data_IF_840847798497
#
_entry.id   IF_840847798497
#
_cell.length_a   1.000
_cell.length_b   1.000
_cell.length_c   1.000
_cell.angle_alpha   90.00
_cell.angle_beta   90.00
_cell.angle_gamma   90.00
#
_symmetry.space_group_name_H-M   'P 1'
#
loop_
_entity.id
_entity.type
_entity.pdbx_description
1 polymer ?
#
# COMPACT_ATOMS: atom_id res chain seq x y z
N UNK A 1 1.83 23.91 19.51
CA UNK A 1 1.58 24.59 18.47
C UNK A 1 2.81 24.84 17.60
N UNK A 2 3.43 24.30 16.53
CA UNK A 2 4.33 24.92 15.20
C UNK A 2 3.78 26.13 14.53
N UNK A 3 3.97 27.21 14.69
CA UNK A 3 3.90 28.33 14.11
C UNK A 3 4.76 28.27 13.41
N UNK A 4 4.40 27.32 11.74
CA UNK A 4 5.11 28.00 10.44
C UNK A 4 4.81 29.35 9.79
N UNK A 5 5.86 29.92 10.16
CA UNK A 5 5.84 31.38 9.55
C UNK A 5 5.24 31.75 8.12
N UNK A 6 4.90 32.31 7.35
CA UNK A 6 4.38 32.15 5.99
C UNK A 6 5.18 32.51 5.12
N UNK A 7 6.50 32.87 5.38
CA UNK A 7 7.80 33.12 4.55
C UNK A 7 8.60 32.32 4.42
N UNK A 8 8.30 31.29 5.11
CA UNK A 8 8.57 30.00 4.67
C UNK A 8 8.00 28.91 4.07
N UNK A 9 6.68 29.33 3.94
CA UNK A 9 5.81 28.01 3.04
C UNK A 9 6.82 28.44 1.22
N UNK A 10 6.98 29.93 1.01
CA UNK A 10 7.18 30.07 -0.62
C UNK A 10 8.50 29.38 -0.72
N UNK A 11 9.67 28.98 0.16
CA UNK A 11 10.78 28.28 -0.21
C UNK A 11 10.50 26.91 0.02
N UNK A 12 9.06 26.46 0.41
CA UNK A 12 8.82 24.99 -0.06
C UNK A 12 8.10 24.98 -1.09
N UNK A 13 7.93 26.10 -1.77
CA UNK A 13 7.28 25.93 -2.82
C UNK A 13 7.75 25.00 -4.28
N UNK A 14 7.20 24.33 -4.89
CA UNK A 14 7.52 23.91 -6.39
C UNK A 14 8.58 23.26 -6.56
N UNK A 15 8.97 22.18 -5.36
CA UNK A 15 9.64 20.75 -6.00
C UNK A 15 8.28 20.81 -6.77
N UNK A 16 8.82 20.41 -8.15
CA UNK A 16 7.73 19.84 -9.58
C UNK A 16 7.35 17.89 -8.24
N UNK A 17 6.37 17.78 -8.33
CA UNK A 17 5.92 16.56 -7.76
C UNK A 17 6.84 15.71 -8.42
N UNK A 18 7.34 14.50 -7.85
CA UNK A 18 7.78 13.74 -8.77
C UNK A 18 6.47 12.97 -9.27
N UNK A 19 6.31 12.38 -10.44
CA UNK A 19 5.12 11.87 -11.15
C UNK A 19 4.49 10.93 -10.07
N UNK A 20 3.44 10.63 -9.83
CA UNK A 20 2.86 9.89 -8.45
C UNK A 20 2.96 8.55 -8.80
N UNK A 21 3.58 7.43 -8.70
CA UNK A 21 3.42 6.24 -8.60
C UNK A 21 2.25 5.14 -8.62
N UNK A 22 1.22 6.13 -7.33
CA UNK A 22 0.32 6.00 -7.34
C UNK A 22 -0.63 7.02 -7.27
N UNK A 23 -1.96 7.25 -7.57
CA UNK A 23 -3.00 8.08 -7.59
C UNK A 23 -4.33 7.89 -6.95
N UNK A 24 -4.60 8.40 -5.80
CA UNK A 24 -5.88 8.40 -4.90
C UNK A 24 -6.78 9.12 -5.36
N UNK A 25 -8.11 9.03 -5.73
CA UNK A 25 -9.13 9.78 -5.83
C UNK A 25 -10.69 9.25 -5.65
N UNK A 26 -10.82 10.32 -4.78
CA UNK A 26 -12.50 10.11 -4.09
C UNK A 26 -12.70 8.89 -3.16
N UNK A 27 -11.27 8.06 -2.65
CA UNK A 27 -11.68 6.70 -1.82
C UNK A 27 -12.08 7.29 -0.62
N UNK A 28 -13.34 6.31 -0.71
CA UNK A 28 -14.05 5.84 0.36
C UNK A 28 -13.95 4.36 0.57
N UNK A 29 -14.44 3.83 1.70
CA UNK A 29 -13.71 2.88 2.84
C UNK A 29 -14.74 2.69 3.65
N UNK A 30 -15.71 1.65 4.17
CA UNK A 30 -16.84 0.85 4.94
C UNK A 30 -16.27 -0.20 5.44
N UNK A 31 -16.59 -0.14 6.45
CA UNK A 31 -16.70 -2.15 7.13
C UNK A 31 -18.23 -2.09 8.05
N UNK A 32 -19.00 -2.75 6.97
CA UNK A 32 -20.24 -2.47 7.12
C UNK A 32 -21.08 -1.17 7.01
N UNK A 33 -21.68 -0.97 8.01
CA UNK A 33 -22.06 0.62 7.78
C UNK A 33 -21.47 1.82 8.62
N UNK A 34 -19.83 1.62 8.88
CA UNK A 34 -18.95 2.18 9.28
C UNK A 34 -18.10 2.71 8.06
N UNK A 35 -18.42 4.38 8.20
CA UNK A 35 -17.30 4.79 6.72
C UNK A 35 -16.24 5.61 7.28
N UNK A 36 -14.67 4.37 7.12
CA UNK A 36 -14.23 4.70 7.71
C UNK A 36 -12.88 5.86 7.43
N UNK A 37 -12.72 5.82 5.82
CA UNK A 37 -12.37 7.04 4.95
C UNK A 37 -13.63 7.41 4.14
N UNK A 38 -13.20 9.12 3.85
CA UNK A 38 -14.43 9.25 3.49
C UNK A 38 -13.64 10.45 2.79
N UNK A 39 -13.72 10.59 0.86
CA UNK A 39 -13.10 11.62 0.35
C UNK A 39 -11.90 11.70 0.22
N UNK A 40 -11.28 10.75 0.00
CA UNK A 40 -9.78 10.28 0.42
C UNK A 40 -9.01 10.55 -0.86
N UNK A 41 -8.43 11.85 -1.48
CA UNK A 41 -7.61 11.97 -2.60
C UNK A 41 -6.42 12.56 -1.80
N UNK A 42 -5.30 12.06 -2.80
CA UNK A 42 -3.89 11.87 -2.41
C UNK A 42 -3.19 11.11 -3.58
N UNK A 43 -1.67 12.19 -4.11
CA UNK A 43 -0.66 11.49 -4.89
C UNK A 43 0.09 10.39 -4.26
N UNK A 44 0.70 10.03 -4.70
CA UNK A 44 2.10 9.06 -3.83
C UNK A 44 3.08 8.88 -4.82
N UNK A 45 3.98 9.84 -4.48
CA UNK A 45 5.39 9.89 -5.47
C UNK A 45 6.35 8.84 -5.81
N UNK A 46 6.74 8.49 -6.79
CA UNK A 46 7.35 7.58 -7.59
C UNK A 46 8.71 7.94 -6.59
N UNK A 47 9.60 6.59 -6.39
CA UNK A 47 10.54 6.51 -5.88
C UNK A 47 10.82 7.50 -4.61
N UNK A 48 9.67 7.59 -3.88
CA UNK A 48 9.85 8.32 -2.32
C UNK A 48 9.25 7.42 -1.57
N UNK A 49 9.68 7.77 -0.19
CA UNK A 49 9.16 7.60 1.02
C UNK A 49 7.70 8.48 1.23
N UNK A 50 6.34 8.14 1.11
CA UNK A 50 5.88 9.28 1.76
C UNK A 50 5.20 8.19 3.06
N UNK A 51 4.97 9.06 4.30
CA UNK A 51 4.86 8.86 6.04
C UNK A 51 3.39 9.34 5.99
N UNK A 52 2.52 8.70 6.44
CA UNK A 52 1.27 8.78 7.03
C UNK A 52 1.07 8.83 8.47
N UNK A 53 1.01 9.95 9.03
CA UNK A 53 1.11 10.60 10.27
C UNK A 53 -0.49 10.86 11.22
N UNK A 54 -0.80 10.69 11.98
CA UNK A 54 -1.91 10.99 12.49
C UNK A 54 -2.00 10.38 13.76
N UNK A 55 -3.61 10.29 14.74
CA UNK A 55 -4.16 9.87 15.63
C UNK A 55 -3.99 8.63 15.76
N UNK A 56 -4.06 7.35 16.61
CA UNK A 56 -4.87 6.27 16.56
C UNK A 56 -6.28 5.94 15.91
N UNK A 57 -6.28 5.86 15.27
CA UNK A 57 -8.00 5.22 14.40
C UNK A 57 -8.67 5.99 13.46
N UNK A 58 -7.61 7.12 13.07
CA UNK A 58 -7.72 8.29 11.89
C UNK A 58 -7.99 7.26 10.53
N UNK A 59 -7.71 6.24 10.41
CA UNK A 59 -7.86 5.68 8.79
C UNK A 59 -6.25 5.07 8.77
N UNK A 60 -5.12 5.25 9.02
CA UNK A 60 -3.71 5.32 8.06
C UNK A 60 -3.91 3.54 8.00
N UNK A 61 -3.80 2.37 8.66
CA UNK A 61 -3.78 1.37 8.31
C UNK A 61 -5.12 1.03 7.43
N UNK A 62 -6.14 1.21 7.17
CA UNK A 62 -7.07 1.74 6.28
C UNK A 62 -6.76 1.73 4.70
N UNK A 63 -6.41 3.00 4.61
CA UNK A 63 -5.67 3.50 3.35
C UNK A 63 -4.56 2.48 2.83
N UNK A 64 -3.45 2.35 3.85
CA UNK A 64 -2.80 1.47 3.25
C UNK A 64 -3.14 -0.36 2.49
N UNK A 65 -4.35 -0.71 3.59
CA UNK A 65 -4.63 -1.93 3.02
C UNK A 65 -5.54 -2.01 1.66
N UNK A 66 -6.05 -0.87 1.60
CA UNK A 66 -6.52 -0.48 0.23
C UNK A 66 -5.43 -0.76 -0.86
N UNK A 67 -4.50 -0.14 -0.82
CA UNK A 67 -3.34 -0.53 -1.39
C UNK A 67 -3.38 -1.96 -2.52
N UNK A 68 -3.80 -2.71 -1.70
CA UNK A 68 -3.16 -4.13 -2.46
C UNK A 68 -4.78 -4.75 -1.92
N UNK A 69 -6.03 -4.29 -1.95
CA UNK A 69 -6.79 -4.64 -1.48
C UNK A 69 -7.42 -5.96 -0.32
N UNK A 70 -6.87 -5.53 0.28
CA UNK A 70 -7.39 -6.61 1.51
C UNK A 70 -8.13 -6.32 2.12
N UNK A 71 -8.99 -5.31 2.08
CA UNK A 71 -10.82 -5.47 2.07
C UNK A 71 -11.36 -6.31 1.65
N UNK A 72 -10.98 -7.05 0.70
CA UNK A 72 -11.45 -7.78 -0.29
C UNK A 72 -11.85 -9.15 1.06
N UNK A 73 -10.55 -9.38 1.31
CA UNK A 73 -10.74 -10.50 2.56
C UNK A 73 -11.87 -10.81 3.51
N UNK A 74 -12.73 -9.23 3.53
CA UNK A 74 -13.84 -9.71 4.74
C UNK A 74 -14.60 -9.05 3.93
N UNK A 75 -16.13 -10.14 3.86
CA UNK A 75 -17.17 -9.81 2.86
C UNK A 75 -18.01 -8.36 3.25
N UNK A 76 -17.61 -8.03 4.52
CA UNK A 76 -18.30 -6.94 5.12
C UNK A 76 -17.61 -5.28 4.79
N UNK A 77 -16.41 -5.64 4.01
CA UNK A 77 -15.99 -4.28 4.08
C UNK A 77 -15.67 -4.45 1.99
N UNK A 78 -16.00 -2.50 1.85
CA UNK A 78 -15.81 -2.15 0.50
C UNK A 78 -14.93 -1.20 0.35
N UNK A 79 -14.57 -0.44 -0.74
CA UNK A 79 -13.84 0.60 -1.34
C UNK A 79 -14.34 0.94 -2.41
N UNK A 80 -14.95 2.30 -2.64
CA UNK A 80 -15.52 3.04 -3.96
C UNK A 80 -14.28 4.52 -4.10
N UNK A 81 -14.55 4.59 -5.42
CA UNK A 81 -13.29 5.80 -5.89
C UNK A 81 -12.28 5.30 -6.78
N UNK A 82 -11.48 5.57 -6.73
CA UNK A 82 -9.77 5.10 -7.54
C UNK A 82 -9.20 5.24 -6.69
N UNK A 83 -8.07 4.22 -7.15
CA UNK A 83 -6.97 3.74 -6.77
C UNK A 83 -6.09 3.32 -7.95
N UNK A 84 -5.19 4.11 -8.54
CA UNK A 84 -5.11 4.11 -9.91
C UNK A 84 -3.00 3.97 -9.73
N UNK A 85 -2.42 2.96 -9.97
CA UNK A 85 -1.05 2.79 -10.20
C UNK A 85 -0.65 2.37 -11.68
N UNK A 86 -0.09 3.19 -12.30
CA UNK A 86 0.01 3.67 -13.65
C UNK A 86 -1.49 3.73 -14.47
N UNK A 87 -1.02 2.29 -15.01
CA UNK A 87 -2.44 2.11 -16.21
C UNK A 87 -3.77 1.32 -15.31
N UNK A 88 -2.98 0.44 -14.02
CA UNK A 88 -3.69 -0.29 -13.53
C UNK A 88 -5.22 0.42 -12.21
N UNK A 89 -5.81 0.21 -12.71
CA UNK A 89 -6.91 0.67 -11.47
C UNK A 89 -7.39 -0.49 -10.44
N UNK A 90 -6.82 0.01 -9.01
CA UNK A 90 -6.35 -1.27 -8.22
C UNK A 90 -8.01 -1.56 -7.68
N UNK A 91 -8.80 -0.82 -7.94
CA UNK A 91 -10.43 -1.16 -7.45
C UNK A 91 -11.15 -2.00 -8.59
N UNK A 92 -10.76 -2.08 -10.11
CA UNK A 92 -11.17 -2.53 -10.76
C UNK A 92 -11.59 -3.88 -10.48
N UNK A 93 -12.75 -4.80 -10.31
CA UNK A 93 -13.35 -5.80 -9.83
C UNK A 93 -12.57 -6.89 -11.03
N UNK A 94 -12.15 -6.65 -12.15
CA UNK A 94 -11.94 -7.54 -13.43
C UNK A 94 -10.19 -8.08 -12.91
N UNK A 95 -9.62 -7.53 -12.05
CA UNK A 95 -8.01 -7.53 -11.76
C UNK A 95 -7.90 -8.96 -11.30
N UNK A 96 -6.38 -9.31 -11.51
CA UNK A 96 -6.11 -10.50 -11.24
C UNK A 96 -5.37 -10.09 -9.68
N UNK A 97 -6.12 -10.15 -8.27
CA UNK A 97 -5.15 -9.46 -7.05
C UNK A 97 -4.25 -10.23 -6.51
N UNK A 98 -3.74 -11.29 -6.82
CA UNK A 98 -2.43 -12.33 -6.64
C UNK A 98 -1.72 -11.38 -7.41
N UNK A 99 -1.89 -11.36 -8.74
CA UNK A 99 -0.83 -10.18 -9.49
C UNK A 99 -0.81 -8.95 -8.86
N UNK A 100 -2.00 -8.21 -8.31
CA UNK A 100 -1.47 -6.81 -7.58
C UNK A 100 -0.90 -7.24 -6.47
N UNK A 101 -1.36 -7.95 -5.38
CA UNK A 101 -0.50 -8.54 -4.64
C UNK A 101 1.29 -8.99 -4.92
N UNK A 102 1.50 -9.08 -5.46
CA UNK A 102 2.95 -9.80 -5.86
C UNK A 102 3.47 -8.24 -6.40
N UNK A 103 2.82 -6.96 -6.66
CA UNK A 103 3.48 -5.88 -6.55
C UNK A 103 3.32 -4.73 -5.96
N UNK A 104 2.35 -5.09 -5.19
CA UNK A 104 2.12 -4.36 -3.75
C UNK A 104 2.16 -4.84 -2.45
N UNK A 105 3.40 -5.00 -2.03
CA UNK A 105 3.79 -5.83 -0.67
C UNK A 105 3.78 -4.78 0.68
N UNK A 106 3.15 -6.11 1.64
CA UNK A 106 2.61 -5.32 2.62
C UNK A 106 3.31 -5.85 4.17
N UNK A 107 4.07 -5.02 4.97
CA UNK A 107 4.92 -5.25 5.80
C UNK A 107 3.68 -5.06 7.11
N UNK A 108 3.57 -5.99 7.75
CA UNK A 108 2.32 -5.55 9.12
C UNK A 108 2.92 -5.53 10.33
N UNK A 109 2.25 -4.98 11.34
CA UNK A 109 2.76 -3.86 12.66
C UNK A 109 3.06 -5.19 13.46
N UNK A 110 2.49 -6.80 13.11
CA UNK A 110 2.65 -8.32 13.98
C UNK A 110 3.30 -8.95 12.89
N UNK A 111 4.34 -9.42 12.86
CA UNK A 111 5.26 -10.35 12.37
C UNK A 111 4.18 -12.13 12.15
N UNK A 112 3.75 -12.59 11.05
CA UNK A 112 2.78 -13.92 11.44
C UNK A 112 3.61 -14.86 10.47
N UNK A 113 5.14 -15.16 11.18
CA UNK A 113 5.77 -16.23 10.93
C UNK A 113 5.04 -17.39 10.07
N UNK A 114 5.23 -18.22 8.94
CA UNK A 114 5.15 -19.69 8.99
C UNK A 114 5.55 -20.66 9.57
N UNK A 115 4.58 -21.64 10.30
CA UNK A 115 5.36 -22.65 11.08
C UNK A 115 6.80 -23.33 10.27
N UNK A 116 7.68 -22.59 9.89
CA UNK A 116 8.42 -23.27 8.80
C UNK A 116 10.41 -22.43 9.17
N UNK A 117 10.97 -23.00 8.76
CA UNK A 117 12.99 -22.35 9.16
C UNK A 117 12.42 -20.51 8.66
N UNK A 118 13.81 -20.06 9.18
CA UNK A 118 13.40 -18.32 8.99
C UNK A 118 13.89 -18.96 7.18
N UNK A 119 14.87 -19.22 6.94
CA UNK A 119 15.17 -19.48 5.26
C UNK A 119 13.44 -19.40 4.59
N UNK A 120 13.33 -20.87 4.74
CA UNK A 120 12.05 -21.31 4.10
C UNK A 120 11.06 -19.87 4.24
N UNK A 121 10.95 -18.92 5.21
CA UNK A 121 9.82 -18.40 5.45
C UNK A 121 10.90 -17.23 4.70
N UNK A 122 11.75 -16.49 4.06
CA UNK A 122 12.53 -15.78 3.28
C UNK A 122 12.04 -16.09 1.87
N UNK A 123 12.14 -17.63 1.57
CA UNK A 123 12.44 -18.50 0.26
C UNK A 123 11.03 -18.30 -0.31
N UNK A 124 9.94 -18.16 0.70
CA UNK A 124 8.39 -18.29 -0.04
C UNK A 124 8.03 -17.92 -0.49
N UNK A 125 8.22 -16.34 -0.84
CA UNK A 125 7.97 -15.65 -1.77
C UNK A 125 8.07 -15.89 -3.17
N UNK A 126 9.67 -16.00 -3.59
CA UNK A 126 10.45 -16.35 -4.39
C UNK A 126 9.82 -17.73 -5.13
N UNK A 127 10.09 -18.73 -4.15
CA UNK A 127 9.16 -20.06 -4.35
C UNK A 127 8.00 -20.10 -5.05
N UNK A 128 7.12 -19.45 -4.42
CA UNK A 128 5.56 -18.94 -5.72
C UNK A 128 5.31 -18.23 -6.83
N UNK A 129 6.78 -17.77 -7.16
CA UNK A 129 6.85 -16.97 -8.43
C UNK A 129 7.60 -18.26 -9.52
N UNK A 130 8.42 -18.19 -9.05
CA UNK A 130 9.54 -18.82 -9.96
C UNK A 130 10.45 -19.76 -9.62
N UNK A 131 9.87 -21.10 -10.54
CA UNK A 131 10.98 -21.84 -10.25
C UNK A 131 12.81 -21.85 -10.38
N UNK A 132 13.26 -21.52 -9.28
CA UNK A 132 14.94 -21.48 -9.32
C UNK A 132 14.92 -22.33 -9.04
N UNK A 133 16.91 -22.17 -9.64
CA UNK A 133 17.59 -23.25 -8.59
C UNK A 133 17.94 -23.33 -7.04
N UNK A 134 18.22 -23.70 -6.57
CA UNK A 134 18.31 -23.95 -5.09
C UNK A 134 20.07 -23.00 -4.86
N UNK A 135 20.84 -22.93 -5.66
CA UNK A 135 22.72 -22.30 -5.39
C UNK A 135 21.78 -20.45 -5.97
N UNK A 136 20.71 -20.55 -6.80
CA UNK A 136 20.14 -19.14 -6.95
C UNK A 136 19.31 -18.61 -6.06
N UNK A 137 18.61 -19.37 -4.99
CA UNK A 137 17.90 -19.13 -4.47
C UNK A 137 18.49 -18.92 -2.49
N UNK A 138 19.41 -19.59 -2.40
CA UNK A 138 20.81 -19.41 -1.52
C UNK A 138 20.83 -18.33 -1.58
N UNK A 139 21.35 -17.37 -3.00
CA UNK A 139 22.47 -16.21 -2.96
C UNK A 139 21.24 -15.68 -2.90
N UNK A 140 20.03 -15.28 -2.98
CA UNK A 140 18.76 -14.08 -2.61
C UNK A 140 18.22 -14.30 -0.98
N UNK A 141 18.23 -15.30 -0.38
CA UNK A 141 18.29 -15.44 1.01
C UNK A 141 19.32 -14.81 1.71
N UNK A 142 20.29 -14.83 0.92
CA UNK A 142 21.44 -14.26 2.07
C UNK A 142 21.58 -12.95 2.02
#
# INVERSE_FOLDING_TARGET
MLLIHPEHLDQLAVREMPEPKILISDLNVYYGNFHALKNVSLPIPKGCVTAFIGPSGCGKSTLLRSLNRMQDLYPEQRAEGSIRMGDLEILDPSIDVTALRSRVGMVFQRPTPFPMSIYDNVAYGVRLREKIAKADLDERVE
#
